data_IF_156728628131
#
_entry.id   IF_156728628131
#
_cell.length_a   1.000
_cell.length_b   1.000
_cell.length_c   1.000
_cell.angle_alpha   90.00
_cell.angle_beta   90.00
_cell.angle_gamma   90.00
#
_symmetry.space_group_name_H-M   'P 1'
#
loop_
_entity.id
_entity.type
_entity.pdbx_description
1 polymer ?
#
# COMPACT_ATOMS: atom_id res chain seq x y z
N UNK A 1 13.62 0.37 2.91
CA UNK A 1 13.37 0.19 4.41
C UNK A 1 12.23 1.37 5.63
N UNK A 2 11.74 1.96 4.82
CA UNK A 2 10.14 1.98 5.31
C UNK A 2 9.20 0.56 4.99
N UNK A 3 9.18 -0.23 3.71
CA UNK A 3 8.11 -1.21 3.48
C UNK A 3 8.72 -2.50 3.99
N UNK A 4 9.87 -2.42 5.28
CA UNK A 4 10.42 -3.53 5.73
C UNK A 4 9.87 -3.34 7.23
N UNK A 5 9.47 -2.47 7.76
CA UNK A 5 9.41 -2.16 9.18
C UNK A 5 7.59 -1.31 9.62
N UNK A 6 6.70 -1.20 8.06
CA UNK A 6 5.40 -1.91 8.15
C UNK A 6 4.98 -2.70 8.03
N UNK A 7 3.76 -2.86 9.09
CA UNK A 7 3.09 -4.53 8.58
C UNK A 7 2.67 -4.59 7.23
N UNK A 8 2.66 -5.92 6.98
CA UNK A 8 1.63 -6.45 5.74
C UNK A 8 0.53 -6.26 5.40
N UNK A 9 -0.28 -4.98 4.95
CA UNK A 9 -1.59 -4.90 4.79
C UNK A 9 -2.32 -4.77 3.56
N UNK A 10 -3.49 -5.50 3.57
CA UNK A 10 -4.48 -5.71 2.41
C UNK A 10 -5.31 -4.72 2.70
N UNK A 11 -5.49 -3.91 0.97
CA UNK A 11 -6.38 -3.20 1.02
C UNK A 11 -7.03 -3.10 -0.34
N UNK A 12 -8.33 -2.79 -0.63
CA UNK A 12 -9.43 -2.54 -1.73
C UNK A 12 -8.24 -1.63 -2.83
N UNK A 13 -8.10 -1.84 -3.97
CA UNK A 13 -8.00 -0.99 -5.01
C UNK A 13 -9.67 -0.15 -5.30
N UNK A 14 -9.05 0.86 -6.04
CA UNK A 14 -10.04 1.28 -6.86
C UNK A 14 -11.44 0.55 -8.26
N UNK A 15 -10.83 -0.77 -8.06
CA UNK A 15 -11.49 -1.54 -9.07
C UNK A 15 -12.34 -2.46 -8.43
N UNK A 16 -11.40 -2.75 -6.90
CA UNK A 16 -12.49 -3.77 -6.12
C UNK A 16 -11.62 -4.50 -5.81
N UNK A 17 -9.89 -4.78 -6.35
CA UNK A 17 -9.21 -6.07 -6.18
C UNK A 17 -8.82 -6.04 -4.60
N UNK A 18 -8.31 -7.03 -4.02
CA UNK A 18 -7.47 -6.96 -2.58
C UNK A 18 -5.72 -6.76 -3.26
N UNK A 19 -4.91 -5.98 -2.45
CA UNK A 19 -3.53 -5.42 -2.59
C UNK A 19 -2.86 -5.36 -1.41
N UNK A 20 -1.92 -6.15 -1.59
CA UNK A 20 -0.90 -6.16 -0.56
C UNK A 20 0.48 -5.55 -0.29
N UNK A 21 0.31 -4.78 1.07
CA UNK A 21 2.01 -3.50 0.71
C UNK A 21 2.96 -4.22 -0.01
N UNK A 22 2.73 -5.52 0.56
CA UNK A 22 4.57 -6.40 -0.16
C UNK A 22 4.34 -6.22 -1.78
N UNK A 23 3.06 -6.15 -2.32
CA UNK A 23 3.42 -6.69 -3.33
C UNK A 23 4.10 -5.00 -4.44
N UNK A 24 4.29 -4.57 -3.27
CA UNK A 24 5.37 -3.16 -4.01
C UNK A 24 6.49 -3.31 -3.54
N UNK A 25 6.46 -4.34 -3.29
CA UNK A 25 8.41 -4.41 -2.73
C UNK A 25 9.20 -4.48 -4.19
N UNK A 26 10.37 -3.53 -4.19
CA UNK A 26 10.96 -3.58 -4.98
C UNK A 26 11.05 -2.78 -6.20
N UNK A 27 10.12 -1.80 -6.04
CA UNK A 27 9.44 -0.23 -6.66
C UNK A 27 9.54 0.28 -5.59
N UNK A 28 10.09 1.61 -6.68
CA UNK A 28 9.34 3.33 -5.84
C UNK A 28 7.86 3.33 -5.94
N UNK A 29 7.98 3.20 -4.62
CA UNK A 29 6.30 3.08 -4.21
C UNK A 29 5.77 4.39 -2.95
N UNK A 30 5.17 4.77 -3.47
CA UNK A 30 4.28 6.49 -2.25
C UNK A 30 3.66 5.94 -1.84
N UNK A 31 3.22 5.87 -0.59
CA UNK A 31 2.08 5.85 0.31
C UNK A 31 1.37 6.93 0.56
N UNK A 32 0.36 7.65 -0.04
CA UNK A 32 -0.64 8.98 0.00
C UNK A 32 -1.67 8.74 1.08
N UNK A 33 -1.97 9.04 2.26
CA UNK A 33 -3.07 9.03 3.16
C UNK A 33 -3.60 10.22 3.12
N UNK A 34 -4.64 10.27 2.62
CA UNK A 34 -5.72 11.20 2.69
C UNK A 34 -7.15 11.30 2.99
N UNK A 35 -7.80 12.01 3.31
CA UNK A 35 -9.78 11.84 3.44
C UNK A 35 -10.13 13.81 2.78
N UNK A 36 -11.58 13.21 2.74
CA UNK A 36 -12.21 14.60 1.67
C UNK A 36 -12.66 15.62 2.75
N UNK A 37 -12.59 15.21 4.05
CA UNK A 37 -13.09 15.72 5.59
C UNK A 37 -11.73 16.43 6.00
#
# INVERSE_FOLDING_TARGET
MLLTKIQDMQFSDLEGNSVALSDYRGKNTLIFMWASW
#
